data_IF_538438406606
#
_entry.id   IF_538438406606
#
_cell.length_a   1.000
_cell.length_b   1.000
_cell.length_c   1.000
_cell.angle_alpha   90.00
_cell.angle_beta   90.00
_cell.angle_gamma   90.00
#
_symmetry.space_group_name_H-M   'P 1'
#
loop_
_entity.id
_entity.type
_entity.pdbx_description
1 polymer ?
#
# COMPACT_ATOMS: atom_id res chain seq x y z
N UNK A 1 -3.27 -2.81 -19.15
CA UNK A 1 -2.06 -3.37 -18.71
C UNK A 1 -2.52 -4.33 -18.08
N UNK A 2 -2.24 -6.06 -18.06
CA UNK A 2 -2.62 -6.89 -17.31
C UNK A 2 -1.87 -6.56 -15.44
N UNK A 3 -2.62 -5.80 -14.90
CA UNK A 3 -1.75 -5.35 -13.41
C UNK A 3 -0.84 -6.51 -13.06
N UNK A 4 -1.71 -7.52 -12.88
CA UNK A 4 -0.83 -9.04 -12.52
C UNK A 4 0.30 -9.05 -13.22
N UNK A 5 1.03 -9.02 -14.45
CA UNK A 5 2.42 -8.92 -14.74
C UNK A 5 3.35 -7.71 -14.33
N UNK A 6 2.77 -6.78 -13.87
CA UNK A 6 3.33 -5.49 -13.57
C UNK A 6 4.39 -5.86 -12.14
N UNK A 7 3.10 -5.93 -11.60
CA UNK A 7 2.95 -6.87 -10.17
C UNK A 7 3.95 -7.75 -10.00
N UNK A 8 3.75 -8.86 -10.38
CA UNK A 8 4.71 -10.44 -10.71
C UNK A 8 5.95 -10.33 -11.13
N UNK A 9 6.18 -9.60 -12.40
CA UNK A 9 7.46 -8.98 -12.96
C UNK A 9 7.93 -7.96 -12.36
N UNK A 10 7.86 -6.83 -11.44
CA UNK A 10 8.44 -6.02 -10.72
C UNK A 10 8.65 -6.56 -9.55
N UNK A 11 7.83 -6.99 -8.55
CA UNK A 11 8.39 -7.96 -7.61
C UNK A 11 9.63 -8.92 -7.62
N UNK A 12 9.05 -9.73 -8.28
CA UNK A 12 9.98 -10.96 -8.66
C UNK A 12 11.27 -10.69 -9.08
N UNK A 13 11.33 -10.03 -10.23
CA UNK A 13 12.27 -9.63 -10.57
C UNK A 13 13.55 -8.38 -9.59
N UNK A 14 12.87 -7.45 -8.81
CA UNK A 14 13.31 -7.15 -7.73
C UNK A 14 14.13 -7.69 -6.51
N UNK A 15 13.23 -8.93 -6.00
CA UNK A 15 13.58 -9.59 -4.85
C UNK A 15 14.41 -10.71 -5.77
N UNK A 16 14.23 -11.13 -7.02
CA UNK A 16 15.36 -12.18 -7.82
C UNK A 16 16.76 -11.31 -7.49
N UNK A 17 16.85 -9.99 -8.29
CA UNK A 17 18.07 -9.16 -8.15
C UNK A 17 18.60 -8.97 -6.43
N UNK A 18 17.97 -8.77 -5.89
CA UNK A 18 18.66 -8.75 -4.41
C UNK A 18 19.38 -10.11 -3.37
N UNK A 19 18.54 -10.89 -3.76
CA UNK A 19 19.39 -12.66 -3.68
C UNK A 19 20.34 -13.07 -4.24
N UNK A 20 20.09 -12.37 -5.65
CA UNK A 20 21.24 -12.88 -6.43
C UNK A 20 22.27 -11.90 -6.38
N UNK A 21 22.20 -10.58 -5.94
CA UNK A 21 23.32 -9.90 -4.93
C UNK A 21 23.74 -9.96 -3.69
N UNK A 22 23.05 -10.91 -2.36
CA UNK A 22 23.57 -11.28 -1.64
C UNK A 22 22.95 -10.29 -0.55
N UNK A 23 22.66 -9.25 -0.71
CA UNK A 23 21.97 -8.41 -0.26
C UNK A 23 20.88 -8.45 0.73
N UNK A 24 21.12 -7.66 1.94
CA UNK A 24 20.01 -7.67 3.17
C UNK A 24 18.73 -7.38 3.08
N UNK A 25 17.90 -8.61 2.85
CA UNK A 25 16.22 -8.80 2.06
C UNK A 25 15.89 -7.35 2.92
N UNK A 26 15.77 -7.54 4.12
CA UNK A 26 15.03 -6.32 4.84
C UNK A 26 15.44 -4.98 4.61
N UNK A 27 16.61 -4.96 5.25
CA UNK A 27 17.20 -3.01 4.51
C UNK A 27 17.36 -2.54 3.55
N UNK A 28 17.38 -3.66 2.63
CA UNK A 28 17.24 -3.24 0.73
C UNK A 28 15.51 -2.84 0.83
N UNK A 29 14.79 -3.86 1.28
CA UNK A 29 12.96 -3.42 0.72
C UNK A 29 12.61 -2.32 1.98
N UNK A 30 13.52 -2.07 3.11
CA UNK A 30 12.73 -1.09 4.07
C UNK A 30 13.30 0.18 3.29
N UNK A 31 14.22 0.09 2.73
CA UNK A 31 14.98 1.22 1.69
C UNK A 31 14.07 2.19 1.01
N UNK A 32 13.30 0.63 -0.18
CA UNK A 32 12.76 0.80 -0.80
C UNK A 32 11.29 1.53 -0.61
N UNK A 33 10.38 1.43 0.86
CA UNK A 33 9.03 1.79 1.06
C UNK A 33 8.95 2.89 0.76
N UNK A 34 9.37 4.20 0.86
CA UNK A 34 9.41 5.44 0.86
C UNK A 34 8.67 5.88 -1.34
N UNK A 35 9.80 5.10 -1.53
CA UNK A 35 9.61 5.42 -3.31
C UNK A 35 8.56 4.70 -3.59
N UNK A 36 8.38 3.26 -3.22
CA UNK A 36 7.23 2.90 -3.24
C UNK A 36 5.94 3.52 -2.71
N UNK A 37 5.62 4.17 -1.50
CA UNK A 37 4.58 4.79 -1.33
C UNK A 37 4.53 6.34 -2.07
N UNK A 38 5.49 7.39 -2.34
CA UNK A 38 5.39 8.09 -3.44
C UNK A 38 5.08 7.75 -4.82
N UNK A 39 5.53 6.59 -5.50
CA UNK A 39 5.54 6.07 -6.63
C UNK A 39 4.18 6.17 -6.73
N UNK A 40 3.23 5.16 -6.20
CA UNK A 40 2.10 4.89 -5.87
C UNK A 40 1.00 6.16 -5.58
N UNK A 41 1.46 7.09 -4.64
CA UNK A 41 0.56 8.62 -4.57
C UNK A 41 0.60 9.04 -6.19
N UNK A 42 1.82 8.90 -6.64
CA UNK A 42 1.83 9.70 -8.14
C UNK A 42 0.38 8.79 -8.58
N UNK A 43 0.96 7.91 -9.06
CA UNK A 43 0.12 6.59 -10.22
C UNK A 43 -1.94 6.93 -9.14
N UNK A 44 -2.18 7.23 -8.03
CA UNK A 44 -3.08 7.62 -7.88
C UNK A 44 -3.63 9.50 -7.98
N UNK A 45 -3.09 10.14 -8.44
CA UNK A 45 -3.54 11.47 -8.78
C UNK A 45 -3.53 11.36 -10.10
N UNK A 46 -2.47 9.93 -10.98
CA UNK A 46 -2.89 9.64 -12.53
C UNK A 46 -4.52 9.37 -12.98
N UNK A 47 -4.68 8.14 -11.63
CA UNK A 47 -6.20 8.03 -11.99
C UNK A 47 -6.82 8.87 -11.36
N UNK A 48 -6.88 9.82 -10.83
CA UNK A 48 -7.71 11.12 -10.68
C UNK A 48 -7.98 11.83 -11.73
N UNK A 49 -6.80 11.94 -12.18
CA UNK A 49 -7.01 13.33 -13.44
C UNK A 49 -7.80 12.49 -14.58
N UNK A 50 -7.52 11.27 -14.66
CA UNK A 50 -8.28 10.21 -15.87
C UNK A 50 -9.69 9.68 -15.11
N UNK A 51 -10.65 10.17 -14.51
CA UNK A 51 -11.27 9.82 -14.07
C UNK A 51 -11.46 8.28 -13.46
N UNK A 52 -10.62 7.59 -13.75
CA UNK A 52 -11.17 6.33 -12.92
C UNK A 52 -10.93 5.64 -11.50
N UNK A 53 -11.20 4.31 -10.94
CA UNK A 53 -11.19 3.96 -9.99
C UNK A 53 -11.81 4.99 -9.05
N UNK A 54 -12.57 5.16 -8.85
CA UNK A 54 -13.77 5.57 -8.05
C UNK A 54 -14.31 4.70 -7.53
N UNK A 55 -14.99 5.57 -6.37
CA UNK A 55 -15.59 4.74 -5.13
C UNK A 55 -17.39 5.14 -5.47
N UNK A 56 -18.29 4.38 -4.20
CA UNK A 56 -19.49 4.66 -4.51
C UNK A 56 -20.21 5.96 -4.89
N UNK A 57 -21.31 6.06 -4.91
CA UNK A 57 -22.26 7.12 -5.53
C UNK A 57 -22.25 7.51 -3.79
N UNK A 58 -22.30 9.55 -3.58
CA UNK A 58 -22.36 9.96 -2.32
C UNK A 58 -22.35 11.58 -2.61
N UNK A 59 -23.21 11.92 -1.71
CA UNK A 59 -23.84 13.13 -1.12
C UNK A 59 -22.91 14.02 -0.80
N UNK A 60 -21.65 13.67 -0.06
CA UNK A 60 -20.20 14.37 0.64
C UNK A 60 -19.86 15.70 0.19
N UNK A 61 -19.62 16.39 0.64
CA UNK A 61 -19.67 17.74 -0.03
C UNK A 61 -18.47 17.91 -0.71
N UNK A 62 -17.25 17.14 -0.52
CA UNK A 62 -15.96 17.23 -1.20
C UNK A 62 -16.61 15.93 -2.85
N UNK A 63 -17.70 15.30 -3.30
CA UNK A 63 -17.59 14.31 -3.84
C UNK A 63 -17.23 14.99 -5.04
N UNK A 64 -17.27 14.07 -6.44
CA UNK A 64 -16.49 14.31 -7.46
C UNK A 64 -17.58 13.72 -8.48
N UNK A 65 -17.76 14.25 -9.12
CA UNK A 65 -18.40 13.59 -10.79
C UNK A 65 -17.50 13.74 -11.84
N UNK A 66 -17.35 12.21 -12.54
CA UNK A 66 -16.22 12.63 -14.01
C UNK A 66 -17.22 12.48 -15.13
N UNK A 67 -17.58 13.19 -15.76
CA UNK A 67 -18.42 13.36 -16.86
C UNK A 67 -17.56 12.56 -18.27
N UNK A 68 -16.11 12.63 -18.22
CA UNK A 68 -15.42 12.14 -18.78
C UNK A 68 -14.59 11.26 -18.50
N UNK A 69 -14.71 11.13 -17.25
CA UNK A 69 -14.13 9.41 -16.67
C UNK A 69 -14.10 8.09 -17.47
N UNK A 70 -13.15 7.28 -16.97
CA UNK A 70 -13.33 5.92 -17.27
C UNK A 70 -13.62 4.72 -16.31
N UNK A 71 -14.71 4.27 -15.65
CA UNK A 71 -15.97 4.96 -16.88
C UNK A 71 -16.67 6.37 -16.43
N UNK A 72 -17.61 6.63 -17.38
CA UNK A 72 -17.92 8.01 -16.99
C UNK A 72 -19.28 8.25 -16.03
N UNK A 73 -19.41 8.99 -15.00
CA UNK A 73 -20.08 9.03 -14.00
C UNK A 73 -20.71 10.71 -14.20
N UNK A 74 -22.27 11.05 -14.39
CA UNK A 74 -22.51 12.30 -13.88
C UNK A 74 -22.99 12.15 -12.62
N UNK A 75 -23.20 11.20 -11.60
CA UNK A 75 -23.11 11.19 -9.77
C UNK A 75 -21.81 11.60 -9.22
N UNK A 76 -22.67 12.08 -8.45
CA UNK A 76 -20.64 12.56 -7.57
C UNK A 76 -20.72 11.38 -6.88
N UNK A 77 -19.46 10.51 -6.81
CA UNK A 77 -18.76 9.77 -6.26
C UNK A 77 -17.99 10.04 -5.23
N UNK A 78 -17.73 9.40 -4.57
CA UNK A 78 -16.01 9.01 -3.45
C UNK A 78 -14.99 9.32 -4.15
N UNK A 79 -14.14 10.10 -4.55
CA UNK A 79 -12.71 10.33 -4.66
C UNK A 79 -11.73 9.41 -4.30
N UNK A 80 -12.01 8.40 -3.62
CA UNK A 80 -11.15 7.37 -3.03
C UNK A 80 -9.42 6.86 -3.84
N UNK A 81 -9.53 7.86 -5.04
CA UNK A 81 -8.10 7.88 -5.87
C UNK A 81 -7.29 9.23 -4.66
N UNK A 82 -7.98 10.35 -4.11
CA UNK A 82 -7.53 11.36 -3.28
C UNK A 82 -7.25 11.16 -1.76
N UNK A 83 -8.13 10.26 -1.34
CA UNK A 83 -8.15 9.35 -0.31
C UNK A 83 -6.48 8.48 0.01
N UNK A 84 -6.53 8.07 -1.16
CA UNK A 84 -4.95 7.23 -1.29
C UNK A 84 -3.78 7.80 -1.68
N UNK A 85 -3.97 8.64 -2.49
CA UNK A 85 -2.66 9.78 -2.61
C UNK A 85 -2.61 10.37 -1.84
N UNK A 86 -3.55 11.10 -0.38
CA UNK A 86 -3.24 11.48 0.79
C UNK A 86 -1.98 10.68 1.75
N UNK A 87 -3.02 9.06 2.10
CA UNK A 87 -2.87 8.56 2.87
C UNK A 87 -1.32 8.15 2.57
N UNK A 88 -1.16 7.70 1.12
CA UNK A 88 0.13 7.70 0.99
C UNK A 88 1.52 8.29 1.01
N UNK A 89 1.23 9.68 0.74
CA UNK A 89 2.06 10.63 1.03
C UNK A 89 2.39 10.87 2.48
N UNK A 90 1.63 10.96 3.23
CA UNK A 90 1.55 11.18 4.93
C UNK A 90 2.62 9.68 5.18
N UNK A 91 2.29 8.58 4.74
CA UNK A 91 3.17 7.39 5.08
C UNK A 91 4.77 7.55 4.36
N UNK A 92 4.69 7.77 3.52
CA UNK A 92 6.05 8.25 2.54
C UNK A 92 6.55 9.36 3.51
N UNK A 93 5.83 10.31 3.69
CA UNK A 93 6.92 11.19 4.62
C UNK A 93 7.39 10.62 6.09
N UNK A 94 6.56 10.35 6.58
CA UNK A 94 6.51 9.29 8.13
C UNK A 94 7.82 8.29 7.91
N UNK A 95 7.95 7.43 7.21
CA UNK A 95 8.67 6.23 6.33
C UNK A 95 10.22 6.97 6.06
N UNK A 96 10.34 8.42 5.80
CA UNK A 96 11.73 8.84 5.86
C UNK A 96 12.11 9.55 6.73
N UNK A 97 10.83 9.94 7.56
CA UNK A 97 10.64 10.85 8.95
C UNK A 97 11.48 9.53 9.95
N UNK A 98 10.82 8.25 9.82
CA UNK A 98 11.25 7.60 11.14
C UNK A 98 12.61 6.27 10.92
N UNK A 99 13.40 6.90 9.32
CA UNK A 99 14.57 6.17 8.96
C UNK A 99 15.37 7.32 8.92
N UNK A 100 15.08 8.58 8.82
CA UNK A 100 15.67 9.76 9.92
C UNK A 100 16.21 9.76 11.03
N UNK A 101 15.39 8.93 12.00
CA UNK A 101 15.10 8.78 13.58
C UNK A 101 16.18 7.34 13.91
N UNK A 102 16.68 6.62 12.89
CA UNK A 102 17.39 5.99 13.28
C UNK A 102 16.28 4.67 13.87
N UNK A 103 15.25 4.28 13.34
CA UNK A 103 13.98 3.20 13.52
C UNK A 103 14.53 2.56 12.56
N UNK A 104 14.50 0.97 13.02
CA UNK A 104 15.66 -0.34 12.54
C UNK A 104 14.32 -0.40 11.60
N UNK A 105 14.93 -0.80 10.27
CA UNK A 105 14.83 -1.33 8.78
C UNK A 105 13.65 -2.11 8.84
N UNK A 106 13.74 -3.34 9.63
CA UNK A 106 12.54 -4.39 9.95
C UNK A 106 10.65 -3.31 10.43
N UNK A 107 10.98 -2.84 11.62
CA UNK A 107 10.02 -1.75 12.25
C UNK A 107 9.78 -0.67 11.05
N UNK A 108 10.61 -0.38 10.42
CA UNK A 108 10.14 0.92 8.87
C UNK A 108 9.46 0.20 7.91
N UNK A 109 9.47 -1.09 7.42
CA UNK A 109 9.15 -2.31 6.25
C UNK A 109 7.74 -2.71 6.79
N UNK A 110 7.84 -3.28 8.32
CA UNK A 110 6.67 -3.65 8.57
C UNK A 110 5.27 -2.32 9.30
N UNK A 111 5.80 -1.23 9.53
CA UNK A 111 4.78 -0.29 9.55
C UNK A 111 4.29 0.05 8.26
N UNK A 112 4.97 0.01 7.12
CA UNK A 112 4.97 -0.03 5.75
C UNK A 112 3.70 -0.70 4.97
N UNK A 113 3.72 -2.01 5.72
CA UNK A 113 3.18 -3.43 4.91
C UNK A 113 1.34 -3.39 5.65
N UNK A 114 1.79 -2.94 6.85
CA UNK A 114 0.87 -2.58 8.04
C UNK A 114 -0.19 -1.76 7.60
N UNK A 115 0.38 -0.50 6.95
CA UNK A 115 -0.51 0.62 6.98
C UNK A 115 -1.04 0.80 5.66
N UNK A 116 -0.15 0.06 4.06
CA UNK A 116 -0.52 -0.24 3.28
C UNK A 116 -1.55 -1.08 3.15
N UNK A 117 -1.43 -2.16 3.57
CA UNK A 117 -2.37 -3.29 3.63
C UNK A 117 -3.83 -2.73 4.51
N UNK A 118 -3.83 -2.31 5.28
CA UNK A 118 -5.14 -1.73 5.51
C UNK A 118 -5.64 -0.95 4.71
N UNK A 119 -4.76 0.10 4.98
CA UNK A 119 -5.40 1.43 3.93
C UNK A 119 -6.02 1.00 2.79
N UNK A 120 -5.34 -0.03 1.82
CA UNK A 120 -6.15 -0.82 0.63
C UNK A 120 -7.15 -1.53 0.72
N UNK A 121 -7.09 -2.11 1.94
CA UNK A 121 -8.30 -3.70 2.57
C UNK A 121 -9.50 -2.41 2.80
N UNK A 122 -9.53 -1.18 3.86
CA UNK A 122 -10.18 -0.33 4.12
C UNK A 122 -11.20 0.49 3.03
N UNK A 123 -10.12 0.88 2.06
CA UNK A 123 -10.52 1.45 0.24
C UNK A 123 -11.53 0.67 -0.58
N UNK A 124 -10.73 -0.83 -0.30
CA UNK A 124 -11.75 -1.99 -1.26
C UNK A 124 -13.28 -1.80 -0.88
N UNK A 125 -13.62 -1.86 0.30
CA UNK A 125 -15.27 -1.13 0.77
C UNK A 125 -16.01 -0.10 0.25
N UNK A 126 -15.12 0.83 -0.15
CA UNK A 126 -15.83 1.73 -0.72
C UNK A 126 -15.89 1.97 -2.10
N UNK A 127 -14.95 0.88 -2.79
CA UNK A 127 -14.99 0.79 -4.27
C UNK A 127 -15.95 -0.27 -4.49
N UNK A 128 -16.15 -0.42 -6.08
CA UNK A 128 -17.52 -1.01 -7.07
C UNK A 128 -16.64 -2.27 -7.71
N UNK A 129 -15.56 -2.92 -6.47
CA UNK A 129 -15.38 -3.94 -7.56
C UNK A 129 -16.06 -5.20 -8.04
N UNK A 130 -15.50 -6.01 -8.74
CA UNK A 130 -16.12 -7.31 -8.81
C UNK A 130 -15.54 -8.40 -7.88
N UNK A 131 -16.37 -8.98 -7.14
CA UNK A 131 -16.03 -10.07 -6.01
C UNK A 131 -15.80 -11.19 -6.78
N UNK A 132 -14.84 -11.81 -6.10
CA UNK A 132 -14.56 -13.32 -6.83
C UNK A 132 -14.90 -14.08 -5.74
N UNK A 133 -15.25 -13.86 -4.40
CA UNK A 133 -15.56 -15.11 -3.63
C UNK A 133 -16.73 -14.64 -2.27
N UNK A 134 -17.73 -14.40 -2.15
CA UNK A 134 -18.51 -14.10 -1.99
C UNK A 134 -18.90 -12.42 -1.54
N UNK A 135 -18.21 -11.98 -0.46
CA UNK A 135 -18.03 -10.36 -0.11
C UNK A 135 -16.66 -10.00 -0.46
N UNK A 136 -15.63 -11.18 -0.43
CA UNK A 136 -14.71 -10.76 -0.81
C UNK A 136 -13.90 -10.50 -2.10
N UNK A 137 -13.07 -9.34 -2.25
CA UNK A 137 -12.64 -9.31 -3.67
C UNK A 137 -11.09 -9.50 -3.62
N UNK A 138 -9.99 -9.69 -4.59
CA UNK A 138 -8.70 -10.63 -4.35
C UNK A 138 -7.94 -9.31 -3.82
N UNK A 139 -8.27 -8.05 -3.78
CA UNK A 139 -7.28 -7.08 -3.44
C UNK A 139 -8.03 -7.24 -1.48
N UNK A 140 -9.11 -7.61 -0.98
CA UNK A 140 -8.90 -8.19 0.13
C UNK A 140 -7.51 -9.11 0.61
N UNK A 141 -7.95 -10.40 0.14
CA UNK A 141 -7.14 -11.41 0.31
C UNK A 141 -5.69 -10.76 0.12
N UNK A 142 -5.35 -10.26 -1.11
CA UNK A 142 -3.99 -9.90 -0.77
C UNK A 142 -3.38 -9.15 -0.16
N UNK A 143 -4.23 -7.92 0.68
CA UNK A 143 -4.23 -6.99 1.04
C UNK A 143 -3.89 -7.67 2.85
N UNK A 144 -4.91 -8.54 2.84
CA UNK A 144 -5.03 -9.41 4.43
C UNK A 144 -3.59 -10.00 4.59
N UNK A 145 -2.98 -10.83 3.92
CA UNK A 145 -1.91 -11.10 3.86
C UNK A 145 -0.68 -10.58 3.97
N UNK A 146 -0.56 -8.96 3.47
CA UNK A 146 0.53 -8.19 3.45
C UNK A 146 -0.02 -7.41 4.81
N UNK A 147 -0.59 -7.51 5.28
CA UNK A 147 -1.13 -7.38 6.91
C UNK A 147 -0.65 -7.84 7.70
N UNK A 148 -0.78 -9.45 7.95
CA UNK A 148 -0.08 -10.43 8.35
C UNK A 148 1.05 -10.50 8.19
N UNK A 149 2.00 -10.19 6.98
CA UNK A 149 3.41 -10.43 6.94
C UNK A 149 3.87 -8.66 7.94
N UNK A 150 3.62 -7.84 7.34
CA UNK A 150 3.66 -6.72 8.24
C UNK A 150 3.91 -6.77 9.84
N UNK A 151 2.86 -7.19 10.26
CA UNK A 151 2.34 -7.55 11.63
C UNK A 151 3.20 -8.80 12.22
N UNK A 152 3.62 -9.68 11.67
CA UNK A 152 5.00 -10.97 11.89
C UNK A 152 5.95 -10.04 12.07
N UNK A 153 6.56 -9.49 11.00
CA UNK A 153 7.87 -8.63 11.06
C UNK A 153 7.57 -8.10 12.21
N UNK A 154 6.62 -7.06 12.61
CA UNK A 154 7.16 -6.12 13.99
C UNK A 154 7.05 -6.79 15.22
N UNK A 155 6.10 -7.93 15.47
CA UNK A 155 6.17 -9.35 16.47
C UNK A 155 7.42 -9.55 16.45
N UNK A 156 8.14 -10.44 15.59
CA UNK A 156 8.95 -11.14 15.60
C UNK A 156 10.68 -10.07 15.46
N UNK A 157 10.61 -9.20 15.10
CA UNK A 157 11.54 -7.98 15.85
C UNK A 157 11.60 -7.48 17.13
N UNK A 158 10.03 -7.68 17.71
CA UNK A 158 9.97 -7.56 19.49
C UNK A 158 10.64 -8.51 20.19
N UNK A 159 10.19 -9.53 19.81
CA UNK A 159 10.48 -10.54 20.55
C UNK A 159 12.04 -10.86 20.23
N UNK A 160 12.79 -10.80 19.16
CA UNK A 160 14.37 -10.90 19.08
C UNK A 160 14.55 -9.69 19.87
N UNK A 161 13.93 -8.66 19.69
CA UNK A 161 14.85 -7.26 20.57
C UNK A 161 15.09 -7.70 22.32
N UNK A 162 13.57 -8.11 22.52
CA UNK A 162 13.53 -8.42 24.37
C UNK A 162 14.10 -9.50 24.72
N UNK A 163 14.78 -10.35 23.81
CA UNK A 163 15.35 -11.77 24.00
C UNK A 163 16.72 -11.28 24.36
N UNK A 164 17.28 -10.44 23.62
CA UNK A 164 18.72 -9.46 23.34
C UNK A 164 18.71 -8.80 24.72
N UNK A 165 18.39 -8.39 25.27
CA UNK A 165 17.88 -7.53 26.86
C UNK A 165 17.67 -8.69 27.72
N UNK A 166 18.15 -9.57 27.75
CA UNK A 166 17.48 -10.41 28.85
C UNK A 166 18.72 -11.03 29.32
N UNK A 167 19.67 -11.00 28.23
CA UNK A 167 21.18 -11.30 28.82
C UNK A 167 21.44 -10.62 29.73
N UNK A 168 22.04 -10.98 30.52
CA UNK A 168 22.90 -10.12 31.79
C UNK A 168 24.66 -10.09 31.40
#
# INVERSE_FOLDING_TARGET
>A
MSWYGGLIGGVGAGLAYILLRGWPVVPTLAAATPGLAFGHLIGRIGCFLVGDDYGRPTDLSWAVAFPEGLPPTTVTVHPTQLYEAAALGILGWLLIRWRQDGVQDAVVLGRYLLVAGTLRFAIEFIRVNQRVIGVFSVAHLASLVVVFAGTALLFGYQALFRSRDRIP
#
